data_IF_492045022679
#
_entry.id   IF_492045022679
#
_cell.length_a   1.000
_cell.length_b   1.000
_cell.length_c   1.000
_cell.angle_alpha   90.00
_cell.angle_beta   90.00
_cell.angle_gamma   90.00
#
_symmetry.space_group_name_H-M   'P 1'
#
loop_
_entity.id
_entity.type
_entity.pdbx_description
1 polymer ?
#
# COMPACT_ATOMS: atom_id res chain seq x y z
N UNK A 1 -11.12 3.10 15.77
CA UNK A 1 -11.25 3.48 14.08
C UNK A 1 -11.63 3.83 13.45
N UNK A 2 -10.14 5.20 12.55
CA UNK A 2 -10.80 6.27 11.88
C UNK A 2 -11.16 5.72 10.83
N UNK A 3 -11.99 5.90 9.96
CA UNK A 3 -12.77 5.30 8.62
C UNK A 3 -11.47 6.58 7.37
N UNK A 4 -10.94 5.59 6.85
CA UNK A 4 -10.19 6.15 6.23
C UNK A 4 -10.27 6.65 4.81
N UNK A 5 -10.27 8.28 4.37
CA UNK A 5 -10.95 9.42 3.47
C UNK A 5 -10.44 7.44 1.90
N UNK A 6 -11.11 8.03 0.84
CA UNK A 6 -10.82 7.50 -0.61
C UNK A 6 -9.38 7.85 -0.80
N UNK A 7 -8.60 6.91 -1.53
CA UNK A 7 -7.15 6.69 -1.82
C UNK A 7 -7.48 6.71 -3.12
N UNK A 8 -8.04 7.20 -3.94
CA UNK A 8 -7.92 7.15 -5.70
C UNK A 8 -6.97 6.56 -6.21
N UNK A 9 -5.56 7.46 -6.04
CA UNK A 9 -4.18 7.04 -6.66
C UNK A 9 -3.75 5.52 -5.58
N UNK A 10 -3.93 5.17 -4.59
CA UNK A 10 -3.56 3.63 -4.32
C UNK A 10 -4.63 2.43 -5.09
N UNK A 11 -6.04 3.15 -4.91
CA UNK A 11 -7.05 1.95 -5.56
C UNK A 11 -6.09 1.84 -7.05
N UNK A 12 -5.85 2.99 -7.94
CA UNK A 12 -5.75 2.70 -9.62
C UNK A 12 -4.65 2.26 -9.83
N UNK A 13 -3.48 2.70 -8.19
CA UNK A 13 -1.99 1.47 -8.08
C UNK A 13 -2.55 -0.03 -8.28
N UNK A 14 -3.57 -0.15 -6.62
CA UNK A 14 -3.40 -2.10 -6.92
C UNK A 14 -4.35 -2.94 -8.03
N UNK A 15 -5.36 -1.36 -8.96
CA UNK A 15 -6.08 -2.27 -9.63
C UNK A 15 -4.66 -2.57 -10.80
N UNK A 16 -4.09 -1.84 -11.12
CA UNK A 16 -3.17 -2.08 -12.51
C UNK A 16 -1.94 -3.32 -11.89
N UNK A 17 -1.79 -3.79 -10.67
CA UNK A 17 -1.02 -4.89 -9.71
C UNK A 17 -2.32 -6.17 -10.13
N UNK A 18 -3.51 -5.76 -9.75
CA UNK A 18 -4.44 -6.88 -9.90
C UNK A 18 -4.46 -7.52 -11.29
N UNK A 19 -4.32 -6.14 -12.46
CA UNK A 19 -3.88 -6.81 -13.74
C UNK A 19 -3.18 -7.20 -14.35
N UNK A 20 -1.56 -6.97 -13.82
CA UNK A 20 -0.92 -7.63 -13.40
C UNK A 20 -0.74 -9.04 -13.39
N UNK A 21 -1.14 -9.46 -12.27
CA UNK A 21 -1.48 -10.91 -11.13
C UNK A 21 -2.34 -11.53 -12.37
N UNK A 22 -2.92 -10.95 -12.89
CA UNK A 22 -4.14 -11.47 -13.84
C UNK A 22 -3.48 -12.38 -14.83
N UNK A 23 -2.52 -11.06 -15.29
CA UNK A 23 -1.75 -11.81 -16.66
C UNK A 23 -0.82 -12.89 -16.03
N UNK A 24 -0.13 -12.67 -15.03
CA UNK A 24 0.71 -13.77 -14.64
C UNK A 24 -0.21 -15.14 -14.38
N UNK A 25 -1.12 -15.40 -13.86
CA UNK A 25 -2.21 -16.69 -13.75
C UNK A 25 -2.44 -17.12 -15.11
N UNK A 26 -2.50 -16.16 -16.13
CA UNK A 26 -2.71 -16.56 -17.63
C UNK A 26 -1.79 -17.13 -18.24
N UNK A 27 -0.61 -16.46 -17.83
CA UNK A 27 0.75 -16.83 -18.29
C UNK A 27 1.25 -18.14 -17.75
N UNK A 28 0.87 -19.27 -16.70
CA UNK A 28 1.33 -19.97 -15.97
C UNK A 28 0.34 -20.82 -16.31
N UNK A 29 -0.91 -20.45 -16.76
CA UNK A 29 -1.73 -21.53 -17.66
C UNK A 29 -1.84 -21.69 -18.88
N UNK A 30 -1.07 -20.86 -19.41
CA UNK A 30 -0.73 -21.16 -20.87
C UNK A 30 0.99 -21.47 -20.86
N UNK A 31 1.83 -21.92 -19.66
CA UNK A 31 2.89 -22.67 -20.06
C UNK A 31 3.58 -21.58 -20.74
N UNK A 32 3.93 -20.23 -20.20
CA UNK A 32 5.16 -19.15 -20.58
C UNK A 32 6.28 -19.52 -20.37
N UNK A 33 7.39 -18.82 -20.70
CA UNK A 33 8.50 -19.08 -20.72
C UNK A 33 9.10 -18.59 -18.56
N UNK A 34 9.74 -19.37 -18.08
CA UNK A 34 9.42 -19.13 -16.63
C UNK A 34 10.50 -17.67 -16.19
N UNK A 35 10.89 -17.49 -17.50
CA UNK A 35 11.99 -16.17 -17.22
C UNK A 35 10.37 -14.72 -17.57
N UNK A 36 9.16 -14.69 -18.28
CA UNK A 36 8.81 -13.79 -18.43
C UNK A 36 8.41 -13.77 -17.15
N UNK A 37 7.37 -15.34 -16.25
CA UNK A 37 6.82 -15.07 -15.55
C UNK A 37 7.61 -14.49 -14.08
N UNK A 38 8.66 -14.69 -14.40
CA UNK A 38 9.73 -13.85 -13.12
C UNK A 38 9.49 -12.54 -13.20
N UNK A 39 9.62 -12.09 -14.36
CA UNK A 39 9.25 -10.58 -14.50
C UNK A 39 8.34 -9.88 -14.41
N UNK A 40 7.11 -10.95 -14.68
CA UNK A 40 5.79 -10.41 -14.47
C UNK A 40 5.54 -10.06 -12.86
N UNK A 41 5.94 -11.18 -11.94
CA UNK A 41 6.04 -11.56 -11.28
C UNK A 41 6.53 -10.43 -9.96
N UNK A 42 7.87 -9.65 -10.66
CA UNK A 42 8.51 -9.02 -9.88
C UNK A 42 7.58 -7.37 -10.09
N UNK A 43 7.04 -7.83 -11.55
CA UNK A 43 6.51 -5.74 -11.19
C UNK A 43 5.13 -5.99 -10.38
N UNK A 44 4.29 -7.41 -10.21
CA UNK A 44 3.44 -7.29 -9.31
C UNK A 44 3.69 -6.72 -8.07
N UNK A 45 4.82 -7.35 -7.31
CA UNK A 45 5.44 -7.10 -6.05
C UNK A 45 5.69 -5.59 -6.08
N UNK A 46 6.49 -5.38 -6.95
CA UNK A 46 6.63 -3.44 -6.69
C UNK A 46 5.35 -2.89 -7.18
N UNK A 47 4.37 -3.27 -7.20
CA UNK A 47 3.24 -2.16 -7.73
C UNK A 47 2.95 -2.34 -6.81
N UNK A 48 2.76 -3.55 -5.69
CA UNK A 48 2.26 -3.62 -4.15
C UNK A 48 2.81 -2.73 -3.33
N UNK A 49 4.06 -3.26 -3.71
CA UNK A 49 5.21 -2.63 -2.60
C UNK A 49 5.58 -1.13 -2.43
N UNK A 50 4.68 -0.25 -4.01
CA UNK A 50 4.46 0.91 -4.07
C UNK A 50 3.28 1.71 -3.67
N UNK A 51 2.31 0.83 -3.78
CA UNK A 51 1.13 1.18 -3.15
C UNK A 51 0.88 0.98 -1.80
N UNK A 52 1.71 -0.04 -1.12
CA UNK A 52 2.17 -0.02 0.30
C UNK A 52 2.42 1.23 1.17
N UNK A 53 3.63 1.64 0.18
CA UNK A 53 4.73 2.48 0.89
C UNK A 53 3.67 4.39 0.46
N UNK A 54 2.74 4.69 -0.45
CA UNK A 54 1.92 5.43 -0.04
C UNK A 54 0.81 5.41 0.61
N UNK A 55 -0.01 4.17 1.03
CA UNK A 55 -0.86 4.25 1.87
C UNK A 55 -0.04 4.99 3.48
N UNK A 56 1.21 4.28 3.89
CA UNK A 56 2.07 4.64 4.63
C UNK A 56 2.03 5.87 4.88
N UNK A 57 2.56 6.37 3.75
CA UNK A 57 3.37 7.69 3.80
C UNK A 57 2.07 8.96 3.96
N UNK A 58 0.98 8.70 3.56
CA UNK A 58 -0.24 8.92 3.52
C UNK A 58 -0.65 9.62 4.85
N UNK A 59 -0.54 8.06 5.88
CA UNK A 59 -1.65 8.10 7.01
C UNK A 59 -0.22 8.97 7.78
N UNK A 60 1.34 8.94 7.44
CA UNK A 60 1.97 9.40 8.48
C UNK A 60 1.84 11.25 8.20
N UNK A 61 1.64 11.23 7.14
CA UNK A 61 1.02 12.89 7.07
C UNK A 61 -0.41 13.07 7.77
N UNK A 62 -1.14 12.52 7.69
CA UNK A 62 -2.25 12.78 8.55
C UNK A 62 -2.36 12.82 9.86
N UNK A 63 -1.60 12.00 10.39
CA UNK A 63 -1.31 11.40 12.60
C UNK A 63 -0.55 12.56 12.38
N UNK A 64 0.14 13.26 11.64
CA UNK A 64 1.51 14.02 12.11
C UNK A 64 0.65 15.72 12.27
N UNK A 65 -0.40 15.97 11.09
CA UNK A 65 -1.07 16.78 11.33
C UNK A 65 -2.03 16.90 12.62
N UNK A 66 -2.67 15.71 12.78
CA UNK A 66 -3.46 15.59 13.77
C UNK A 66 -2.33 15.61 15.28
N UNK A 67 -1.28 15.28 14.92
CA UNK A 67 -0.84 15.63 16.41
C UNK A 67 -0.52 17.10 16.53
N UNK A 68 -0.55 17.78 15.61
CA UNK A 68 0.10 19.10 15.72
C UNK A 68 -1.00 19.77 15.86
N UNK A 69 -2.27 19.44 15.63
CA UNK A 69 -3.27 20.37 15.64
C UNK A 69 -4.21 19.71 17.18
N UNK A 70 -3.78 19.04 17.46
CA UNK A 70 -4.63 17.94 18.92
C UNK A 70 -3.78 19.04 20.15
N UNK A 71 -4.24 20.00 20.53
CA UNK A 71 -4.11 20.80 21.98
C UNK A 71 -4.55 19.87 23.24
N UNK A 72 -3.30 19.56 23.56
CA UNK A 72 -3.48 19.03 25.62
C UNK A 72 -4.02 17.81 25.17
N UNK A 73 -3.96 16.46 24.76
CA UNK A 73 -4.52 15.16 25.44
C UNK A 73 -4.52 14.20 24.36
N UNK A 74 -4.66 14.00 23.35
CA UNK A 74 -4.42 13.05 22.16
C UNK A 74 -3.36 11.76 21.97
N UNK A 75 -1.99 12.64 22.42
CA UNK A 75 -1.07 12.42 21.62
C UNK A 75 -0.63 10.73 21.55
N UNK A 76 -1.16 10.72 22.68
CA UNK A 76 -0.65 8.59 23.05
C UNK A 76 -1.24 7.95 21.80
N UNK A 77 -2.56 8.17 21.80
CA UNK A 77 -2.99 7.18 20.88
C UNK A 77 -2.26 7.77 19.41
N UNK A 78 -2.40 8.27 18.44
CA UNK A 78 -2.13 8.87 17.60
C UNK A 78 -0.77 8.07 17.36
N UNK A 79 0.20 8.14 18.39
CA UNK A 79 1.67 7.59 18.61
C UNK A 79 1.93 6.08 18.38
N UNK A 80 0.91 5.46 18.88
CA UNK A 80 0.59 4.21 19.30
C UNK A 80 0.01 3.94 17.77
N UNK A 81 -0.91 3.89 17.10
CA UNK A 81 -1.41 4.07 15.49
C UNK A 81 -0.17 4.15 14.14
N UNK A 82 1.02 5.40 14.97
CA UNK A 82 1.70 5.63 13.96
C UNK A 82 2.73 4.19 14.22
N UNK A 83 3.13 3.74 15.23
CA UNK A 83 3.83 2.52 15.53
C UNK A 83 3.59 1.64 15.02
N UNK A 84 2.18 1.24 14.52
CA UNK A 84 1.82 -0.34 14.50
C UNK A 84 1.54 0.11 12.66
N UNK A 85 1.62 1.06 12.16
CA UNK A 85 1.72 1.27 11.04
C UNK A 85 3.10 0.65 10.45
N UNK A 86 3.95 1.51 11.32
CA UNK A 86 5.70 1.81 10.32
C UNK A 86 5.81 0.20 10.91
N UNK A 87 5.46 -0.58 11.09
CA UNK A 87 5.96 -2.13 11.60
C UNK A 87 5.50 -2.74 9.92
N UNK A 88 4.79 -2.17 8.81
CA UNK A 88 4.73 -2.44 7.79
C UNK A 88 5.26 -1.83 6.56
N UNK A 89 6.08 -0.68 6.68
CA UNK A 89 7.42 -0.26 5.99
C UNK A 89 8.63 -1.11 5.23
#
# INVERSE_FOLDING_TARGET
>A
MTVHASHPDIIKRLKRAAGHLKSTIQMLEDEKACLDIAQQLYAVEKAITNAKRTLIHDHLDHCLEDALHADHGGSDTTLNEFKEITKYL
#
